data_IF_130963750155
#
_entry.id   IF_130963750155
#
_cell.length_a   1.000
_cell.length_b   1.000
_cell.length_c   1.000
_cell.angle_alpha   90.00
_cell.angle_beta   90.00
_cell.angle_gamma   90.00
#
_symmetry.space_group_name_H-M   'P 1'
#
loop_
_entity.id
_entity.type
_entity.pdbx_description
1 polymer ?
#
# COMPACT_ATOMS: atom_id res chain seq x y z
N UNK A 1 3.39 7.38 -20.81
CA UNK A 1 2.08 7.51 -20.84
C UNK A 1 1.28 7.87 -19.43
N UNK A 2 0.26 8.30 -19.13
CA UNK A 2 -0.20 9.35 -17.97
C UNK A 2 -1.36 8.99 -17.76
N UNK A 3 -2.24 8.13 -16.56
CA UNK A 3 -4.14 8.16 -16.84
C UNK A 3 -4.56 9.64 -16.51
N UNK A 4 -5.64 9.54 -16.72
CA UNK A 4 -6.53 10.72 -16.95
C UNK A 4 -6.41 10.93 -14.83
N UNK A 5 -6.76 10.03 -14.19
CA UNK A 5 -7.03 9.73 -12.75
C UNK A 5 -5.35 10.07 -12.03
N UNK A 6 -4.05 9.91 -12.37
CA UNK A 6 -2.94 10.11 -11.85
C UNK A 6 -2.22 11.68 -12.33
N UNK A 7 -2.98 12.11 -13.19
CA UNK A 7 -2.60 13.63 -13.67
C UNK A 7 -2.61 14.67 -12.94
N UNK A 8 -3.15 14.77 -11.86
CA UNK A 8 -3.64 15.51 -10.79
C UNK A 8 -2.46 15.74 -9.49
N UNK A 9 -1.29 14.32 -9.72
CA UNK A 9 -0.47 13.81 -9.14
C UNK A 9 0.62 14.37 -9.77
N UNK A 10 0.68 14.53 -11.24
CA UNK A 10 2.38 14.64 -11.62
C UNK A 10 2.11 16.18 -11.90
N UNK A 11 3.53 16.64 -11.27
CA UNK A 11 4.07 18.05 -11.03
C UNK A 11 4.66 18.70 -12.44
N UNK A 12 5.32 17.91 -13.43
CA UNK A 12 6.18 18.06 -14.05
C UNK A 12 6.30 16.85 -14.88
N UNK A 13 6.64 16.79 -16.49
CA UNK A 13 7.32 16.05 -17.22
C UNK A 13 8.20 16.49 -17.68
N UNK A 14 9.08 16.16 -17.75
CA UNK A 14 10.92 15.77 -18.27
C UNK A 14 11.04 16.10 -19.91
N UNK A 15 11.65 16.75 -20.37
CA UNK A 15 11.75 16.31 -22.03
C UNK A 15 11.87 14.93 -22.55
N UNK A 16 12.39 13.79 -21.56
CA UNK A 16 12.62 12.62 -21.77
C UNK A 16 11.68 12.08 -21.68
N UNK A 17 10.25 12.51 -21.12
CA UNK A 17 9.03 11.65 -21.11
C UNK A 17 8.83 11.24 -19.58
N UNK A 18 9.47 11.31 -18.97
CA UNK A 18 9.31 11.01 -17.60
C UNK A 18 8.58 12.06 -16.46
N UNK A 19 7.76 11.08 -15.76
CA UNK A 19 6.80 12.25 -15.39
C UNK A 19 7.81 12.44 -13.59
N UNK A 20 7.08 13.60 -12.95
CA UNK A 20 7.46 13.73 -11.58
C UNK A 20 6.75 13.88 -11.30
N UNK A 21 6.55 13.33 -10.04
CA UNK A 21 5.17 13.57 -9.31
C UNK A 21 5.35 14.54 -7.85
N UNK A 22 4.59 14.70 -7.11
CA UNK A 22 4.28 15.96 -6.60
C UNK A 22 4.73 15.63 -4.96
N UNK A 23 5.82 15.98 -4.67
CA UNK A 23 5.98 15.16 -3.22
C UNK A 23 4.83 16.01 -2.11
N UNK A 24 4.53 16.82 -2.33
CA UNK A 24 3.83 17.40 -1.23
C UNK A 24 2.40 16.61 -1.27
N UNK A 25 1.70 16.09 -2.33
CA UNK A 25 0.32 15.27 -2.51
C UNK A 25 0.83 14.25 -2.14
N UNK A 26 2.20 13.74 -2.20
CA UNK A 26 3.24 12.34 -1.96
C UNK A 26 2.57 12.28 -0.12
N UNK A 27 3.19 13.32 0.58
CA UNK A 27 3.26 13.25 2.00
C UNK A 27 1.78 13.58 2.55
N UNK A 28 0.93 14.23 2.01
CA UNK A 28 -0.56 14.18 2.50
C UNK A 28 -1.23 12.68 2.19
N UNK A 29 -1.27 12.60 0.99
CA UNK A 29 -1.83 10.57 1.20
C UNK A 29 -1.32 9.93 2.07
N UNK A 30 0.42 9.63 2.03
CA UNK A 30 0.66 8.91 2.72
C UNK A 30 0.02 8.93 4.45
N UNK A 31 0.62 10.10 4.79
CA UNK A 31 -0.66 10.78 6.21
C UNK A 31 -1.48 10.23 6.34
N UNK A 32 -2.83 10.29 5.24
CA UNK A 32 -3.61 9.77 5.13
C UNK A 32 -3.85 8.96 5.16
N UNK A 33 -3.42 7.77 4.37
CA UNK A 33 -3.57 6.56 4.60
C UNK A 33 -2.65 5.43 6.25
N UNK A 34 -1.61 6.09 6.18
CA UNK A 34 -1.68 5.85 7.76
C UNK A 34 -2.52 6.09 8.90
N UNK A 35 -3.51 7.10 8.87
CA UNK A 35 -4.43 7.76 9.71
C UNK A 35 -5.60 6.63 9.26
N UNK A 36 -6.02 6.76 8.38
CA UNK A 36 -7.31 5.82 8.13
C UNK A 36 -6.99 4.26 8.00
N UNK A 37 -5.54 3.62 8.55
CA UNK A 37 -5.25 2.37 8.91
C UNK A 37 -5.13 2.62 10.09
N UNK A 38 -4.93 3.22 10.88
CA UNK A 38 -4.46 3.42 12.37
C UNK A 38 -6.10 3.52 13.03
N UNK A 39 -7.50 3.47 12.15
CA UNK A 39 -8.47 2.86 12.81
C UNK A 39 -9.22 1.85 12.72
N UNK A 40 -8.12 0.83 12.23
CA UNK A 40 -8.28 -0.52 12.09
C UNK A 40 -7.33 -1.23 12.76
N UNK A 41 -8.03 -2.36 13.64
CA UNK A 41 -7.49 -3.60 14.09
C UNK A 41 -6.54 -3.90 12.97
N UNK A 42 -5.24 -4.69 13.89
CA UNK A 42 -4.36 -5.37 12.44
C UNK A 42 -4.91 -6.33 11.81
N UNK A 43 -5.84 -7.61 12.65
CA UNK A 43 -6.01 -8.22 11.99
C UNK A 43 -7.21 -8.21 10.75
N UNK A 44 -7.69 -6.90 10.97
CA UNK A 44 -9.06 -6.14 10.01
C UNK A 44 -8.19 -5.75 8.37
N UNK A 45 -6.67 -5.90 8.51
CA UNK A 45 -5.89 -5.00 7.41
C UNK A 45 -5.51 -6.26 6.62
N UNK A 46 -5.42 -6.51 5.63
CA UNK A 46 -4.70 -7.03 4.30
C UNK A 46 -3.41 -6.23 3.31
N UNK A 47 -2.78 -6.87 3.50
CA UNK A 47 -1.68 -5.94 2.89
C UNK A 47 -0.69 -6.80 1.62
N UNK A 48 -1.39 -6.48 0.26
CA UNK A 48 -0.76 -7.44 -0.79
C UNK A 48 -0.05 -7.06 -1.77
N UNK A 49 1.48 -8.08 -2.28
CA UNK A 49 1.88 -7.13 -2.92
C UNK A 49 2.57 -8.67 -3.74
N UNK A 50 2.33 -8.49 -5.03
CA UNK A 50 2.52 -9.77 -5.85
C UNK A 50 4.29 -9.40 -6.34
N UNK A 51 4.43 -8.12 -6.63
CA UNK A 51 5.62 -7.92 -6.63
C UNK A 51 7.05 -7.97 -5.53
N UNK A 52 8.21 -8.70 -6.12
CA UNK A 52 9.30 -9.13 -5.25
C UNK A 52 9.65 -8.27 -4.49
N UNK A 53 9.83 -6.68 -5.62
CA UNK A 53 10.77 -5.10 -4.43
C UNK A 53 9.42 -5.32 -3.10
N UNK A 54 8.29 -5.11 -3.50
CA UNK A 54 7.31 -5.16 -2.18
C UNK A 54 7.54 -6.08 -1.41
N UNK A 55 7.98 -6.90 -1.41
CA UNK A 55 7.85 -8.60 -0.37
C UNK A 55 8.83 -8.03 0.91
N UNK A 56 10.00 -7.39 0.75
CA UNK A 56 10.36 -7.29 2.32
C UNK A 56 9.51 -6.20 3.25
N UNK A 57 9.46 -4.75 2.48
CA UNK A 57 8.43 -4.00 2.76
C UNK A 57 7.13 -4.36 3.78
N UNK A 58 6.39 -5.07 2.65
CA UNK A 58 5.22 -5.90 2.99
C UNK A 58 5.20 -6.50 4.80
N UNK A 59 6.21 -7.49 4.54
CA UNK A 59 6.82 -8.69 5.41
C UNK A 59 6.96 -7.85 7.03
N UNK A 60 7.85 -6.80 6.88
CA UNK A 60 8.40 -6.35 8.10
C UNK A 60 7.38 -5.08 8.18
N UNK A 61 5.90 -4.71 7.86
CA UNK A 61 4.94 -3.75 7.89
C UNK A 61 4.16 -4.81 8.83
N UNK A 62 3.90 -6.31 8.45
CA UNK A 62 3.95 -7.04 8.91
C UNK A 62 3.80 -7.76 10.29
N UNK A 63 4.96 -7.73 10.47
CA UNK A 63 6.20 -8.17 11.94
C UNK A 63 5.74 -7.24 12.86
N UNK A 64 5.75 -5.96 12.48
CA UNK A 64 5.45 -4.71 13.74
C UNK A 64 3.96 -4.38 14.01
N UNK A 65 3.55 -4.40 12.95
CA UNK A 65 1.80 -3.88 13.35
C UNK A 65 0.96 -4.95 13.59
N UNK A 66 1.38 -6.07 13.16
CA UNK A 66 0.58 -7.79 12.91
C UNK A 66 -0.49 -8.14 12.15
N UNK A 67 -0.35 -7.27 10.79
CA UNK A 67 -1.23 -7.45 9.50
C UNK A 67 -1.20 -8.87 9.10
N UNK A 68 -2.25 -8.90 8.34
CA UNK A 68 -2.37 -10.11 7.50
C UNK A 68 -1.85 -9.64 6.28
N UNK A 69 -0.96 -10.18 5.68
CA UNK A 69 -0.43 -10.17 4.32
C UNK A 69 -0.21 -11.28 3.83
N UNK A 70 -0.61 -10.91 1.94
CA UNK A 70 0.35 -11.77 1.13
C UNK A 70 1.45 -10.81 0.17
N UNK A 71 2.73 -11.90 0.25
CA UNK A 71 4.28 -11.42 -0.10
C UNK A 71 3.97 -12.62 -1.30
N UNK A 72 3.52 -12.06 -2.14
CA UNK A 72 3.86 -13.18 -4.06
C UNK A 72 2.08 -13.24 -4.39
N UNK A 73 2.02 -14.56 -4.82
CA UNK A 73 0.65 -14.97 -5.09
C UNK A 73 -0.42 -14.88 -4.47
N UNK A 74 -1.29 -13.82 -4.27
CA UNK A 74 -2.49 -13.54 -3.68
C UNK A 74 -3.31 -14.79 -4.73
N UNK A 75 -4.22 -15.99 -3.49
CA UNK A 75 -4.80 -16.70 -4.34
C UNK A 75 -6.28 -16.47 -4.56
N UNK A 76 -6.62 -16.22 -5.54
CA UNK A 76 -8.30 -16.08 -5.58
C UNK A 76 -9.32 -16.49 -4.64
N UNK A 77 -10.38 -15.65 -3.94
CA UNK A 77 -11.73 -16.61 -3.34
C UNK A 77 -10.66 -16.18 -1.96
N UNK A 78 -9.99 -15.53 -1.39
CA UNK A 78 -9.49 -15.24 0.02
C UNK A 78 -10.08 -14.41 0.79
N UNK A 79 -10.92 -13.52 0.26
CA UNK A 79 -12.12 -12.90 0.78
C UNK A 79 -13.36 -13.68 0.51
N UNK A 80 -13.46 -14.04 -0.79
CA UNK A 80 -14.64 -14.06 -1.07
C UNK A 80 -15.15 -15.66 -0.57
N UNK A 81 -14.74 -16.35 -0.02
CA UNK A 81 -15.08 -17.77 -0.13
C UNK A 81 -14.71 -18.28 1.24
N UNK A 82 -15.57 -18.53 2.03
CA UNK A 82 -15.28 -18.76 3.50
C UNK A 82 -14.89 -20.53 3.24
N UNK A 83 -14.96 -20.74 2.39
CA UNK A 83 -14.79 -22.84 2.86
C UNK A 83 -12.94 -22.68 1.83
N UNK A 84 -12.24 -21.28 1.76
CA UNK A 84 -10.88 -21.27 1.50
C UNK A 84 -10.06 -21.85 2.47
N UNK A 85 -9.17 -22.30 2.41
CA UNK A 85 -8.26 -22.91 3.21
C UNK A 85 -7.50 -21.28 4.12
N UNK A 86 -7.38 -20.71 3.11
CA UNK A 86 -6.48 -18.92 3.87
C UNK A 86 -8.06 -18.33 4.06
N UNK A 87 -8.90 -18.30 3.64
CA UNK A 87 -10.19 -17.56 4.06
C UNK A 87 -9.91 -16.61 4.91
N UNK A 88 -9.97 -15.72 5.13
CA UNK A 88 -9.96 -13.89 6.08
C UNK A 88 -10.88 -13.13 5.75
N UNK A 89 -11.29 -12.42 6.84
CA UNK A 89 -12.36 -11.30 6.80
C UNK A 89 -11.26 -9.48 7.24
N UNK A 90 -10.74 -9.57 5.51
CA UNK A 90 -10.06 -7.98 5.80
C UNK A 90 -11.64 -7.22 5.85
N UNK A 91 -11.22 -5.84 6.85
CA UNK A 91 -11.83 -4.74 6.69
C UNK A 91 -11.24 -3.77 5.48
N UNK A 92 -9.79 -3.73 4.97
CA UNK A 92 -9.90 -2.82 4.87
C UNK A 92 -8.05 -3.44 3.76
N UNK A 93 -8.43 -3.04 2.18
CA UNK A 93 -7.08 -3.73 1.22
C UNK A 93 -5.63 -2.53 1.33
N UNK A 94 -4.83 -2.98 1.30
CA UNK A 94 -3.68 -2.28 1.04
C UNK A 94 -3.19 -2.83 -0.32
N UNK A 95 -2.65 -2.62 -1.30
CA UNK A 95 -2.00 -3.04 -2.63
C UNK A 95 -0.76 -2.34 -3.01
N UNK A 96 0.31 -2.80 -3.40
CA UNK A 96 1.64 -1.78 -3.52
C UNK A 96 1.60 -1.89 -5.24
N UNK A 97 0.49 -2.37 -6.40
CA UNK A 97 0.46 -2.31 -7.75
C UNK A 97 -1.06 -2.74 -7.33
N UNK A 98 -2.05 -1.88 -8.57
CA UNK A 98 -2.97 -2.22 -8.99
C UNK A 98 -3.29 -3.06 -10.18
N UNK A 99 -2.50 -3.24 -10.79
CA UNK A 99 -2.39 -4.24 -12.15
C UNK A 99 -1.87 -5.43 -11.88
N UNK A 100 -0.92 -6.03 -11.02
CA UNK A 100 -0.22 -7.55 -10.84
C UNK A 100 -1.35 -7.64 -9.52
N UNK A 101 -1.35 -7.08 -8.49
CA UNK A 101 -2.72 -7.18 -7.77
C UNK A 101 -3.89 -7.34 -7.61
N UNK A 102 -4.00 -6.80 -9.11
CA UNK A 102 -5.77 -6.61 -9.72
C UNK A 102 -7.27 -8.34 -9.02
N UNK A 103 -6.60 -9.23 -8.73
CA UNK A 103 -7.11 -10.14 -8.30
C UNK A 103 -7.79 -9.72 -6.35
N UNK A 104 -6.71 -9.35 -6.08
CA UNK A 104 -7.43 -9.31 -4.71
C UNK A 104 -8.38 -7.51 -4.86
N UNK A 105 -8.10 -6.87 -5.76
CA UNK A 105 -8.71 -5.65 -6.01
C UNK A 105 -10.00 -6.27 -5.78
N UNK A 106 -10.57 -7.04 -6.76
CA UNK A 106 -11.83 -7.34 -7.42
C UNK A 106 -12.46 -8.21 -6.53
N UNK A 107 -12.09 -9.10 -5.23
CA UNK A 107 -12.30 -9.88 -4.30
C UNK A 107 -13.02 -8.66 -3.22
N UNK A 108 -12.11 -7.85 -2.90
CA UNK A 108 -12.51 -5.97 -2.20
C UNK A 108 -13.87 -5.95 -2.65
N UNK A 109 -13.91 -5.56 -3.80
CA UNK A 109 -15.07 -5.09 -4.71
C UNK A 109 -16.00 -5.72 -4.14
N UNK A 110 -16.12 -7.15 -4.53
CA UNK A 110 -16.92 -8.17 -4.86
C UNK A 110 -17.50 -7.81 -2.85
N UNK A 111 -16.76 -7.83 -1.66
CA UNK A 111 -17.38 -7.97 -0.50
C UNK A 111 -17.80 -5.87 -0.55
N UNK A 112 -17.05 -5.46 -0.61
CA UNK A 112 -17.49 -3.92 -0.39
C UNK A 112 -16.38 -3.03 0.14
N UNK A 113 -15.05 -3.92 0.68
CA UNK A 113 -14.24 -3.27 1.38
C UNK A 113 -13.29 -2.20 1.03
N UNK A 114 -12.66 -1.13 1.91
CA UNK A 114 -11.56 -0.03 0.94
C UNK A 114 -10.65 -0.11 0.71
N UNK A 115 -9.77 0.08 -0.66
CA UNK A 115 -8.95 -0.11 -1.22
C UNK A 115 -7.94 1.25 -1.09
N UNK A 116 -6.86 1.22 -0.66
CA UNK A 116 -5.76 1.84 -0.42
C UNK A 116 -4.55 1.13 -1.39
N UNK A 117 -3.48 2.30 -2.45
CA UNK A 117 -3.17 1.36 -3.63
C UNK A 117 -1.98 2.28 -3.64
N UNK A 118 -1.14 2.13 -3.66
CA UNK A 118 0.47 2.50 -4.49
C UNK A 118 0.50 2.44 -5.70
N UNK A 119 0.23 4.23 -6.32
CA UNK A 119 -0.08 4.12 -7.56
C UNK A 119 1.27 4.68 -8.18
N UNK A 120 1.53 4.36 -9.27
CA UNK A 120 2.67 5.10 -10.47
C UNK A 120 1.65 5.80 -11.03
N UNK A 121 2.19 6.81 -12.31
CA UNK A 121 1.94 7.36 -13.15
C UNK A 121 1.46 6.87 -14.35
N UNK A 122 1.45 5.05 -14.70
CA UNK A 122 1.19 4.16 -15.67
C UNK A 122 -0.12 3.41 -14.71
N UNK A 123 -0.78 3.47 -13.50
CA UNK A 123 -1.30 2.75 -13.38
C UNK A 123 -3.09 3.39 -13.15
N UNK A 124 -4.08 2.34 -13.42
CA UNK A 124 -5.63 2.91 -13.28
C UNK A 124 -6.01 2.80 -12.19
N UNK A 125 -6.50 4.00 -11.63
CA UNK A 125 -6.94 4.14 -10.53
C UNK A 125 -8.17 3.83 -10.19
N UNK A 126 -9.21 3.52 -11.17
CA UNK A 126 -10.65 3.65 -11.38
C UNK A 126 -11.29 2.89 -10.06
N UNK A 127 -10.68 1.85 -9.87
CA UNK A 127 -11.63 0.61 -8.65
C UNK A 127 -11.13 1.19 -7.20
N UNK A 128 -10.38 2.03 -6.77
CA UNK A 128 -9.21 2.50 -5.67
C UNK A 128 -9.91 3.48 -4.96
N UNK A 129 -10.40 3.94 -3.49
CA UNK A 129 -10.58 4.97 -3.06
C UNK A 129 -9.88 5.71 -2.26
N UNK A 130 -8.29 5.38 -2.32
CA UNK A 130 -7.60 5.94 -1.63
C UNK A 130 -6.16 5.33 -2.59
N UNK A 131 -6.02 6.42 -3.45
CA UNK A 131 -4.21 6.68 -4.20
C UNK A 131 -3.21 7.09 -3.23
N UNK A 132 -2.63 6.47 -3.33
CA UNK A 132 -1.20 7.20 -2.20
C UNK A 132 -0.30 7.21 -3.93
N UNK A 133 0.36 8.22 -4.39
CA UNK A 133 1.01 8.49 -5.63
C UNK A 133 2.47 8.19 -5.26
N UNK A 134 2.92 6.73 -6.18
CA UNK A 134 4.53 6.54 -5.61
C UNK A 134 4.88 5.63 -6.59
N UNK A 135 6.22 5.50 -6.82
CA UNK A 135 7.15 4.75 -7.56
C UNK A 135 7.04 3.45 -7.12
N UNK A 136 6.26 2.74 -7.12
CA UNK A 136 6.34 1.16 -7.21
C UNK A 136 7.04 0.24 -8.10
N UNK A 137 7.86 1.00 -8.81
CA UNK A 137 8.93 -0.49 -9.19
C UNK A 137 9.95 0.23 -8.54
N UNK A 138 10.85 1.16 -7.43
CA UNK A 138 12.10 0.97 -7.01
C UNK A 138 11.55 0.33 -5.29
N UNK A 139 13.05 -0.70 -5.08
CA UNK A 139 12.83 -1.01 -4.14
C UNK A 139 13.24 -0.03 -2.93
N UNK A 140 13.79 1.00 -2.73
CA UNK A 140 13.75 1.88 -2.10
C UNK A 140 12.48 2.81 -1.82
N UNK A 141 11.55 2.92 -3.05
CA UNK A 141 10.27 4.21 -2.68
C UNK A 141 9.33 3.32 -1.86
N UNK A 142 9.24 1.54 -2.42
CA UNK A 142 8.55 1.11 -1.55
C UNK A 142 8.97 0.93 0.03
N UNK A 143 10.38 0.41 -0.06
CA UNK A 143 10.57 0.55 1.88
C UNK A 143 10.33 2.02 2.40
N UNK A 144 10.36 2.82 1.54
CA UNK A 144 10.02 4.15 2.34
C UNK A 144 8.65 4.36 2.54
N UNK A 145 7.83 4.24 1.81
CA UNK A 145 6.09 4.51 1.98
C UNK A 145 5.86 3.55 2.77
N UNK A 146 6.06 2.06 2.98
CA UNK A 146 5.48 1.15 3.89
C UNK A 146 6.21 1.60 5.55
N UNK A 147 7.58 2.00 5.55
CA UNK A 147 8.07 2.40 6.81
C UNK A 147 7.42 3.67 7.33
N UNK A 148 6.83 4.80 6.77
CA UNK A 148 6.00 5.77 6.91
C UNK A 148 4.74 5.61 7.01
N UNK A 149 3.89 4.65 6.49
CA UNK A 149 2.31 4.20 6.39
C UNK A 149 2.89 3.50 7.97
N UNK A 150 3.57 2.92 8.02
CA UNK A 150 3.80 1.75 9.53
C UNK A 150 4.13 2.84 10.78
N UNK A 151 5.24 3.90 10.87
CA UNK A 151 5.07 4.58 11.62
C UNK A 151 3.78 5.21 12.08
N UNK A 152 3.62 6.55 10.89
CA UNK A 152 1.79 6.97 11.47
C UNK A 152 1.14 6.04 12.02
N UNK A 153 0.91 4.88 11.36
CA UNK A 153 -0.29 3.67 12.04
C UNK A 153 0.11 3.39 13.25
N UNK A 154 1.35 3.26 14.13
CA UNK A 154 2.04 2.88 15.39
C UNK A 154 1.99 4.31 16.25
N UNK A 155 2.23 5.61 15.77
CA UNK A 155 1.58 6.89 16.48
C UNK A 155 0.31 6.84 16.88
N UNK A 156 -0.24 6.81 16.29
CA UNK A 156 -2.24 7.07 15.91
C UNK A 156 -2.62 5.59 16.73
N UNK A 157 -2.01 4.37 16.99
CA UNK A 157 -2.45 3.53 17.86
C UNK A 157 -1.65 3.97 19.59
N UNK A 158 -0.96 5.00 18.98
CA UNK A 158 -0.15 5.26 20.78
C UNK A 158 1.16 3.93 21.33
N UNK A 159 1.19 3.59 20.04
CA UNK A 159 2.34 2.01 20.10
C UNK A 159 3.67 3.18 20.12
N UNK A 160 3.93 4.06 19.72
CA UNK A 160 5.08 5.16 18.77
C UNK A 160 4.88 6.60 19.68
N UNK A 161 5.48 6.76 20.26
CA UNK A 161 6.03 8.21 20.43
C UNK A 161 6.07 8.90 18.91
N UNK A 162 5.85 10.43 19.04
CA UNK A 162 6.11 11.24 17.91
C UNK A 162 7.52 11.51 17.65
N UNK A 163 8.31 11.05 16.49
CA UNK A 163 9.75 11.14 16.44
C UNK A 163 10.16 9.72 16.75
N UNK A 164 10.00 8.89 17.39
CA UNK A 164 10.42 7.34 17.19
C UNK A 164 10.50 6.97 16.08
N UNK A 165 11.45 5.78 15.56
CA UNK A 165 11.16 5.33 14.41
C UNK A 165 10.29 3.56 14.94
N UNK A 166 9.99 3.07 13.83
CA UNK A 166 9.40 1.42 14.44
C UNK A 166 10.82 1.00 14.09
N UNK A 167 11.33 1.01 13.37
CA UNK A 167 12.38 0.48 12.95
C UNK A 167 13.56 0.87 12.35
N UNK A 168 15.12 0.11 12.34
CA UNK A 168 15.89 1.37 11.17
C UNK A 168 15.25 0.45 9.71
N UNK A 169 14.69 2.07 8.86
CA UNK A 169 15.29 1.68 7.15
C UNK A 169 15.36 0.99 6.18
N UNK A 170 16.41 0.50 6.42
CA UNK A 170 17.13 -0.52 6.07
C UNK A 170 16.23 -1.99 6.54
N UNK A 171 15.77 -2.26 7.36
CA UNK A 171 14.62 -3.37 7.40
C UNK A 171 13.69 -3.42 6.40
N UNK A 172 13.15 -2.20 5.87
CA UNK A 172 12.03 -2.04 4.92
C UNK A 172 12.86 -2.44 3.58
N UNK A 173 13.97 -1.59 3.31
CA UNK A 173 14.74 -1.75 2.33
C UNK A 173 15.85 -3.00 1.98
N UNK A 174 15.57 -3.55 0.95
CA UNK A 174 17.21 -4.34 0.46
C UNK A 174 18.30 -3.29 -0.06
N UNK A 175 19.39 -3.35 0.14
CA UNK A 175 20.80 -3.06 -0.27
C UNK A 175 20.70 -3.45 -1.37
#
# INVERSE_FOLDING_TARGET
FKTKHMANFIYKTRPDGLSVLNITSIDERLRLAGEFLGNYAPEDILVVSRRENGWKPVKKMADLIGCNFFAGRYPPGVLTNPNHKQYMEAKVLVITDAWPDRNAINDALKIGIPIVALCDTNNQANNIDLVIPCNNKGKKSLGLAFFLMTKIYMEVRGLLNKGQEPAPIEDFTEI
#
